data_IF_879837326403
#
_entry.id   IF_879837326403
#
_cell.length_a   1.000
_cell.length_b   1.000
_cell.length_c   1.000
_cell.angle_alpha   90.00
_cell.angle_beta   90.00
_cell.angle_gamma   90.00
#
_symmetry.space_group_name_H-M   'P 1'
#
loop_
_entity.id
_entity.type
_entity.pdbx_description
1 polymer ?
#
# COMPACT_ATOMS: atom_id res chain seq x y z
N UNK A 1 16.60 0.48 17.22
CA UNK A 1 17.61 0.81 17.15
C UNK A 1 18.81 0.50 16.34
N UNK A 2 18.81 1.97 15.61
CA UNK A 2 20.04 2.03 14.49
C UNK A 2 21.22 1.69 15.61
N UNK A 3 22.05 0.38 14.89
CA UNK A 3 23.39 -0.45 14.85
C UNK A 3 24.77 0.46 14.91
N UNK A 4 24.49 2.14 14.26
CA UNK A 4 25.65 2.88 14.50
C UNK A 4 25.70 3.26 16.16
N UNK A 5 27.25 2.77 16.13
CA UNK A 5 27.79 3.48 17.00
C UNK A 5 28.60 4.75 16.86
N UNK A 6 27.67 5.62 17.49
CA UNK A 6 27.94 7.36 17.52
C UNK A 6 29.69 7.49 17.96
N UNK A 7 30.36 7.02 16.97
CA UNK A 7 31.88 8.08 17.61
C UNK A 7 31.86 9.58 17.53
N UNK A 8 32.77 10.13 18.67
CA UNK A 8 32.84 11.68 18.30
C UNK A 8 33.52 11.75 17.14
N UNK A 9 33.45 12.93 16.32
CA UNK A 9 33.42 12.82 14.74
C UNK A 9 32.52 12.34 13.85
N UNK A 10 31.56 12.04 13.94
CA UNK A 10 30.98 10.87 12.72
C UNK A 10 30.07 12.39 12.69
N UNK A 11 29.85 12.74 11.01
CA UNK A 11 28.91 13.79 10.02
C UNK A 11 27.94 13.17 9.88
N UNK A 12 26.80 13.65 10.52
CA UNK A 12 25.40 12.87 9.60
C UNK A 12 24.72 14.57 8.48
N UNK A 13 24.64 13.90 7.43
CA UNK A 13 24.04 14.68 6.07
C UNK A 13 23.21 14.47 5.45
N UNK A 14 22.16 15.29 5.44
CA UNK A 14 20.56 14.94 4.50
C UNK A 14 20.65 15.46 3.46
N UNK A 15 20.88 15.04 2.27
CA UNK A 15 21.02 15.21 0.89
C UNK A 15 19.24 15.73 0.57
N UNK A 16 19.46 16.89 -0.20
CA UNK A 16 18.08 17.25 -0.51
C UNK A 16 17.52 16.32 -1.93
N UNK A 17 15.99 16.35 -1.72
CA UNK A 17 15.83 15.31 -3.11
C UNK A 17 15.76 16.26 -4.34
N UNK A 18 16.18 15.47 -5.13
CA UNK A 18 16.04 16.51 -6.66
C UNK A 18 14.95 16.60 -7.40
N UNK A 19 13.61 15.52 -6.53
CA UNK A 19 12.38 15.40 -7.41
C UNK A 19 11.42 16.75 -6.76
N UNK A 20 10.85 17.68 -7.67
CA UNK A 20 9.86 18.29 -7.55
C UNK A 20 8.63 17.54 -6.89
N UNK A 21 8.23 17.65 -5.57
CA UNK A 21 7.01 16.73 -5.39
C UNK A 21 5.95 17.76 -5.29
N UNK A 22 5.79 19.03 -4.94
CA UNK A 22 4.78 19.96 -5.19
C UNK A 22 4.14 19.70 -6.62
N UNK A 23 4.70 20.03 -7.53
CA UNK A 23 4.48 19.45 -8.79
C UNK A 23 4.15 18.89 -9.17
N UNK A 24 4.78 17.83 -9.08
CA UNK A 24 4.83 15.82 -9.64
C UNK A 24 3.83 15.14 -8.69
N UNK A 25 3.10 15.33 -7.47
CA UNK A 25 2.72 14.84 -6.43
C UNK A 25 1.63 15.74 -5.75
N UNK A 26 0.31 15.12 -5.07
CA UNK A 26 -0.28 15.33 -3.84
C UNK A 26 -0.28 14.38 -2.62
N UNK A 27 -0.64 14.88 -1.59
CA UNK A 27 -1.18 13.90 -0.61
C UNK A 27 -2.49 14.12 -0.78
N UNK A 28 -3.58 13.13 -0.65
CA UNK A 28 -5.21 13.38 -0.30
C UNK A 28 -5.46 12.76 1.36
N UNK A 29 -5.63 13.72 1.63
CA UNK A 29 -6.25 12.82 3.22
C UNK A 29 -7.90 12.83 3.05
N UNK A 30 -8.52 11.79 2.58
CA UNK A 30 -10.09 11.36 2.55
C UNK A 30 -10.40 12.07 4.19
N UNK A 31 -11.86 13.07 3.59
CA UNK A 31 -12.74 12.68 5.04
C UNK A 31 -13.43 11.78 6.10
N UNK A 32 -12.74 10.48 6.43
CA UNK A 32 -13.07 9.59 7.01
C UNK A 32 -13.93 10.36 7.86
N UNK A 33 -14.60 9.01 8.73
CA UNK A 33 -15.82 9.73 9.60
C UNK A 33 -15.50 8.79 10.99
N UNK A 34 -14.64 8.02 11.18
CA UNK A 34 -13.93 7.09 12.25
C UNK A 34 -12.13 7.24 12.14
N UNK A 35 -11.78 7.34 13.17
CA UNK A 35 -10.23 6.75 13.08
C UNK A 35 -9.81 5.74 13.28
N UNK A 36 -8.76 5.18 12.80
CA UNK A 36 -8.48 3.52 12.71
C UNK A 36 -8.15 3.17 14.17
N UNK A 37 -8.71 3.04 15.35
CA UNK A 37 -8.63 2.98 16.22
C UNK A 37 -9.12 0.93 16.41
N UNK A 38 -8.86 0.46 17.18
CA UNK A 38 -9.28 -1.10 17.62
C UNK A 38 -10.91 -0.87 17.69
N UNK A 39 -11.64 -0.42 18.40
CA UNK A 39 -12.46 -0.31 17.94
C UNK A 39 -13.32 -0.08 17.14
N UNK A 40 -13.06 0.66 16.21
CA UNK A 40 -13.87 1.22 14.80
C UNK A 40 -12.99 0.73 13.80
N UNK A 41 -11.98 -0.74 13.78
CA UNK A 41 -11.14 -1.06 13.27
C UNK A 41 -12.04 -1.28 11.70
N UNK A 42 -13.54 -2.02 11.88
CA UNK A 42 -13.88 -2.62 10.88
C UNK A 42 -14.82 -1.49 9.90
N UNK A 43 -15.37 -0.59 10.58
CA UNK A 43 -15.82 0.54 10.16
C UNK A 43 -15.12 1.18 9.11
N UNK A 44 -14.15 1.84 9.71
CA UNK A 44 -12.72 2.51 9.15
C UNK A 44 -12.38 1.75 7.72
N UNK A 45 -12.11 0.34 7.57
CA UNK A 45 -11.38 -0.32 6.70
C UNK A 45 -12.65 -0.61 5.53
N UNK A 46 -14.41 -0.24 6.37
CA UNK A 46 -15.38 -0.60 5.06
C UNK A 46 -15.32 0.53 4.38
N UNK A 47 -15.15 2.20 5.01
CA UNK A 47 -15.05 3.13 4.42
C UNK A 47 -13.74 3.81 3.96
N UNK A 48 -12.55 2.79 3.64
CA UNK A 48 -11.32 2.82 3.29
C UNK A 48 -11.46 1.84 1.92
N UNK A 49 -12.26 1.01 1.89
CA UNK A 49 -12.96 0.22 0.68
C UNK A 49 -13.48 0.86 -0.13
N UNK A 50 -14.69 1.46 0.50
CA UNK A 50 -15.08 2.16 -0.65
C UNK A 50 -14.69 3.58 -1.17
N UNK A 51 -13.92 3.92 -0.70
CA UNK A 51 -13.15 5.22 -0.92
C UNK A 51 -12.09 4.36 -2.17
N UNK A 52 -11.57 3.70 -2.08
CA UNK A 52 -10.94 2.85 -3.00
C UNK A 52 -11.40 2.37 -4.31
N UNK A 53 -12.48 1.87 -4.44
CA UNK A 53 -13.84 1.61 -4.91
C UNK A 53 -13.91 2.86 -6.19
N UNK A 54 -14.45 3.92 -5.43
CA UNK A 54 -14.52 4.70 -6.49
C UNK A 54 -13.23 5.70 -7.28
N UNK A 55 -11.94 5.55 -6.29
CA UNK A 55 -10.76 5.60 -7.44
C UNK A 55 -10.44 4.25 -8.16
N UNK A 56 -10.31 3.37 -7.97
CA UNK A 56 -10.63 2.21 -9.02
C UNK A 56 -12.14 2.29 -10.09
N UNK A 57 -13.30 3.03 -10.07
CA UNK A 57 -14.50 3.31 -10.84
C UNK A 57 -13.85 4.82 -11.77
N UNK A 58 -13.42 5.18 -11.03
CA UNK A 58 -12.82 6.56 -11.77
C UNK A 58 -11.81 6.57 -13.22
N UNK A 59 -11.16 5.45 -12.99
CA UNK A 59 -10.05 4.89 -14.11
C UNK A 59 -9.01 5.88 -14.32
N UNK A 60 -8.88 6.69 -13.72
CA UNK A 60 -7.56 7.91 -14.01
C UNK A 60 -6.22 7.20 -13.20
N UNK A 61 -6.44 6.01 -12.65
CA UNK A 61 -4.86 5.34 -12.19
C UNK A 61 -5.07 4.54 -13.03
N UNK A 62 -3.83 4.17 -13.47
CA UNK A 62 -3.79 2.76 -14.13
C UNK A 62 -3.01 1.66 -13.61
N UNK A 63 -2.46 2.24 -12.71
CA UNK A 63 -1.73 1.36 -11.22
C UNK A 63 -1.88 2.11 -10.29
N UNK A 64 -2.28 1.03 -9.43
CA UNK A 64 -2.49 1.32 -7.93
C UNK A 64 -1.74 0.34 -7.08
N UNK A 65 -1.30 1.34 -5.54
CA UNK A 65 -0.51 0.57 -4.74
C UNK A 65 -1.40 0.71 -3.26
N UNK A 66 -1.75 -0.25 -2.66
CA UNK A 66 -2.76 0.03 -1.32
C UNK A 66 -1.35 -1.06 -0.58
N UNK A 67 -0.71 -0.15 0.73
CA UNK A 67 0.05 -0.37 1.66
C UNK A 67 -1.13 -0.28 2.95
N UNK A 68 -1.00 -1.65 3.41
CA UNK A 68 -1.04 -2.09 4.65
C UNK A 68 -0.72 -2.02 5.65
N UNK A 69 -0.65 -1.79 7.04
CA UNK A 69 0.74 -1.83 8.35
C UNK A 69 0.24 -3.36 9.19
N UNK A 70 -0.87 -4.31 9.00
CA UNK A 70 -0.73 -5.45 9.30
C UNK A 70 -1.70 -6.43 8.15
N UNK A 71 -1.15 -7.28 8.33
CA UNK A 71 -1.64 -8.77 7.61
C UNK A 71 -3.42 -8.66 7.77
N UNK A 72 -3.75 -8.84 8.90
CA UNK A 72 -5.15 -8.72 9.13
C UNK A 72 -5.97 -7.77 8.80
N UNK A 73 -5.67 -6.73 8.61
CA UNK A 73 -6.32 -5.57 8.09
C UNK A 73 -6.39 -5.64 6.11
N UNK A 74 -5.00 -5.94 5.83
CA UNK A 74 -5.09 -6.62 4.66
C UNK A 74 -6.12 -7.45 4.28
N UNK A 75 -6.35 -8.68 4.97
CA UNK A 75 -7.05 -9.54 4.68
C UNK A 75 -8.96 -9.07 4.59
N UNK A 76 -9.30 -8.58 6.17
CA UNK A 76 -10.64 -7.74 6.39
C UNK A 76 -10.83 -6.36 5.23
N UNK A 77 -9.80 -6.05 4.11
CA UNK A 77 -9.74 -5.04 3.13
C UNK A 77 -10.50 -5.95 2.08
N UNK A 78 -9.50 -7.36 1.90
CA UNK A 78 -10.08 -7.90 0.66
C UNK A 78 -11.34 -8.47 0.99
N UNK A 79 -11.92 -8.84 1.56
CA UNK A 79 -13.45 -9.19 1.80
C UNK A 79 -14.25 -8.09 1.37
N UNK A 80 -13.98 -6.68 1.49
CA UNK A 80 -15.14 -5.57 0.81
C UNK A 80 -14.24 -5.51 -0.62
N UNK A 81 -13.59 -5.74 -1.00
CA UNK A 81 -13.24 -6.02 -2.34
C UNK A 81 -13.22 -7.38 -3.14
N UNK A 82 -14.24 -8.34 -2.99
CA UNK A 82 -13.83 -9.34 -3.20
C UNK A 82 -14.46 -9.68 -4.69
N UNK A 83 -14.69 -8.63 -5.39
CA UNK A 83 -15.55 -8.76 -6.65
C UNK A 83 -14.47 -8.01 -7.61
N UNK A 84 -13.24 -7.45 -6.80
CA UNK A 84 -12.20 -6.55 -7.80
C UNK A 84 -11.24 -7.41 -7.48
N UNK A 85 -11.12 -9.24 -6.89
CA UNK A 85 -10.31 -9.62 -6.91
C UNK A 85 -9.04 -10.16 -8.19
N UNK A 86 -10.10 -10.63 -9.72
CA UNK A 86 -9.10 -10.37 -10.41
C UNK A 86 -8.49 -9.21 -11.22
N UNK A 87 -8.32 -7.84 -10.47
CA UNK A 87 -7.90 -6.97 -10.92
C UNK A 87 -6.63 -6.74 -9.79
N UNK A 88 -6.77 -7.61 -8.59
CA UNK A 88 -5.99 -7.48 -7.19
C UNK A 88 -4.86 -8.29 -7.56
N UNK A 89 -3.51 -7.66 -7.48
CA UNK A 89 -2.36 -8.66 -7.34
C UNK A 89 -1.84 -8.36 -5.76
N UNK A 90 -2.12 -9.84 -5.22
CA UNK A 90 -1.93 -9.86 -3.31
C UNK A 90 -0.93 -10.32 -3.08
N UNK A 91 -0.05 -9.72 -2.25
CA UNK A 91 0.83 -9.96 -2.03
C UNK A 91 1.16 -11.34 -0.93
N UNK A 92 1.96 -12.27 -1.45
CA UNK A 92 1.43 -13.75 -1.17
C UNK A 92 0.95 -14.47 -1.74
N UNK A 93 0.14 -13.94 -2.58
CA UNK A 93 -0.15 -15.14 -4.38
C UNK A 93 0.50 -15.73 -4.83
N UNK A 94 1.75 -14.68 -5.23
CA UNK A 94 2.63 -15.36 -6.30
C UNK A 94 4.06 -15.16 -5.95
N UNK A 95 5.44 -15.73 -6.36
CA UNK A 95 6.73 -15.08 -6.35
C UNK A 95 6.86 -13.70 -6.63
N UNK A 96 7.33 -12.85 -5.74
CA UNK A 96 7.41 -11.04 -6.03
C UNK A 96 7.84 -10.76 -7.43
N UNK A 97 8.78 -11.68 -8.02
CA UNK A 97 9.28 -11.41 -9.43
C UNK A 97 7.95 -11.16 -11.02
N UNK A 98 7.36 -12.03 -10.32
CA UNK A 98 6.12 -12.56 -11.29
C UNK A 98 5.04 -11.18 -10.77
N UNK A 99 4.83 -10.75 -10.01
CA UNK A 99 3.82 -9.81 -9.95
C UNK A 99 4.13 -8.32 -10.44
N UNK A 100 5.83 -8.37 -10.40
CA UNK A 100 5.92 -7.01 -11.19
C UNK A 100 6.60 -7.48 -13.04
N UNK A 101 6.61 -8.79 -13.09
CA UNK A 101 6.39 -9.15 -14.43
C UNK A 101 5.09 -9.12 -15.30
N UNK A 102 4.45 -9.24 -14.79
CA UNK A 102 2.66 -9.31 -15.51
C UNK A 102 1.73 -8.21 -15.47
N UNK A 103 2.48 -6.93 -16.24
CA UNK A 103 1.58 -6.55 -17.34
C UNK A 103 0.63 -7.88 -18.18
N UNK A 104 -0.47 -8.48 -17.94
CA UNK A 104 -0.90 -9.37 -18.92
C UNK A 104 -0.92 -9.15 -19.64
N UNK A 105 -0.11 -9.93 -20.89
CA UNK A 105 -0.10 -9.60 -22.50
C UNK A 105 -1.58 -9.72 -22.94
N UNK A 106 -2.57 -9.80 -22.31
CA UNK A 106 -3.98 -10.27 -22.45
C UNK A 106 -5.03 -9.61 -21.74
N UNK A 107 -4.53 -8.54 -21.22
CA UNK A 107 -5.32 -7.64 -20.45
C UNK A 107 -5.43 -6.31 -21.09
N UNK A 108 -6.86 -6.07 -21.67
CA UNK A 108 -7.27 -4.55 -22.10
C UNK A 108 -6.80 -3.81 -20.89
N UNK A 109 -6.57 -2.37 -21.27
CA UNK A 109 -5.66 -1.64 -20.25
C UNK A 109 -6.50 -1.58 -18.70
N UNK A 110 -6.59 -2.23 -18.33
CA UNK A 110 -7.57 -2.51 -16.76
C UNK A 110 -6.40 -2.14 -15.64
N UNK A 111 -7.17 -1.20 -14.73
CA UNK A 111 -6.79 -1.16 -13.77
C UNK A 111 -5.91 -1.89 -13.10
N UNK A 112 -5.04 -2.03 -12.96
CA UNK A 112 -4.12 -2.95 -11.52
C UNK A 112 -3.71 -2.70 -10.55
N UNK A 113 -4.36 -3.56 -9.14
CA UNK A 113 -3.93 -2.49 -8.03
C UNK A 113 -3.13 -3.72 -7.26
N UNK A 114 -2.46 -3.36 -7.16
CA UNK A 114 -1.18 -4.14 -5.46
C UNK A 114 -1.60 -4.17 -3.99
N UNK A 115 -1.95 -4.94 -3.49
CA UNK A 115 -2.20 -5.23 -2.16
C UNK A 115 -0.78 -5.78 -1.59
N UNK A 116 -0.34 -4.69 -0.40
CA UNK A 116 0.97 -5.59 0.18
C UNK A 116 0.69 -4.83 1.63
N UNK A 117 1.94 -5.53 2.65
CA UNK A 117 1.76 -5.28 3.97
C UNK A 117 3.22 -5.54 4.18
N UNK A 118 3.49 -4.35 4.77
CA UNK A 118 5.03 -3.99 4.78
C UNK A 118 5.83 -4.78 5.73
N UNK A 119 5.69 -5.22 6.79
CA UNK A 119 5.69 -6.58 7.65
C UNK A 119 6.55 -7.95 7.04
N UNK A 120 6.18 -8.10 5.79
CA UNK A 120 6.09 -9.61 5.07
C UNK A 120 7.91 -9.96 4.76
N UNK A 121 8.63 -9.55 4.68
CA UNK A 121 10.11 -9.89 4.91
C UNK A 121 11.00 -9.60 6.17
N UNK A 122 10.47 -9.31 7.34
CA UNK A 122 11.28 -9.31 8.44
C UNK A 122 11.04 -10.88 9.23
N UNK A 123 12.24 -11.38 9.33
CA UNK A 123 12.54 -12.88 9.73
C UNK A 123 11.33 -12.71 11.17
N UNK A 124 10.70 -14.31 11.00
CA UNK A 124 9.89 -15.03 12.55
C UNK A 124 10.72 -14.50 13.33
N UNK A 125 11.13 -13.77 14.55
CA UNK A 125 11.63 -13.83 15.37
C UNK A 125 12.18 -12.54 16.01
N UNK A 126 11.27 -11.37 15.55
CA UNK A 126 11.80 -10.16 16.27
C UNK A 126 10.58 -9.38 16.70
N UNK A 127 9.52 -9.67 17.91
CA UNK A 127 9.22 -9.76 18.90
C UNK A 127 9.26 -10.38 20.20
#
# INVERSE_FOLDING_TARGET
MSGLKEKAGDRFVALDSPFNHCEQGKIVIPRMRVEPSLDNEEQHIAEMAAFFREQVESKKHLGMLVLFASGRAMQRFLDYVTDLRLMLLVQGDQPRYRLVELPPANASPTVSAACWWAYSHLPKGLI
#
